data_IF_435722848071
#
_entry.id   IF_435722848071
#
_cell.length_a   1.000
_cell.length_b   1.000
_cell.length_c   1.000
_cell.angle_alpha   90.00
_cell.angle_beta   90.00
_cell.angle_gamma   90.00
#
_symmetry.space_group_name_H-M   'P 1'
#
loop_
_entity.id
_entity.type
_entity.pdbx_description
1 polymer ?
#
# COMPACT_ATOMS: atom_id res chain seq x y z
N UNK A 1 12.50 12.42 8.16
CA UNK A 1 11.27 11.63 7.99
C UNK A 1 10.96 11.30 8.92
N UNK A 2 9.14 11.65 9.06
CA UNK A 2 9.01 11.63 10.83
C UNK A 2 7.79 10.44 10.49
N UNK A 3 7.52 9.77 11.70
CA UNK A 3 6.31 8.43 11.61
C UNK A 3 5.24 9.30 12.53
N UNK A 4 5.42 10.38 13.15
CA UNK A 4 4.40 10.91 13.55
C UNK A 4 3.65 11.71 12.65
N UNK A 5 3.64 11.86 11.45
CA UNK A 5 3.22 12.61 10.51
C UNK A 5 1.77 11.50 9.70
N UNK A 6 0.81 12.20 9.26
CA UNK A 6 -0.06 11.32 8.63
C UNK A 6 -0.25 12.05 6.66
N UNK A 7 -0.07 11.70 6.04
CA UNK A 7 0.62 12.19 4.72
C UNK A 7 -0.94 11.75 3.62
N UNK A 8 -1.08 12.92 3.18
CA UNK A 8 -1.47 12.38 2.12
C UNK A 8 -1.69 11.59 0.98
N UNK A 9 -2.43 10.61 0.61
CA UNK A 9 -2.20 9.96 -0.72
C UNK A 9 -2.92 9.66 -1.90
N UNK A 10 -2.29 10.64 -2.52
CA UNK A 10 -2.78 10.60 -4.21
C UNK A 10 -2.63 9.54 -4.59
N UNK A 11 -1.82 8.89 -5.01
CA UNK A 11 -1.23 7.80 -6.13
C UNK A 11 -0.39 6.88 -5.25
N UNK A 12 -0.32 5.48 -5.91
CA UNK A 12 0.33 4.28 -5.43
C UNK A 12 2.08 4.31 -6.39
N UNK A 13 2.73 5.26 -6.50
CA UNK A 13 3.92 5.29 -7.15
C UNK A 13 4.60 4.81 -6.77
N UNK A 14 5.68 4.08 -7.31
CA UNK A 14 7.27 3.28 -6.60
C UNK A 14 7.82 4.36 -5.61
N UNK A 15 7.40 5.52 -5.38
CA UNK A 15 8.01 7.13 -4.42
C UNK A 15 7.10 6.67 -3.86
N UNK A 16 5.49 7.10 -3.61
CA UNK A 16 4.78 6.78 -2.97
C UNK A 16 4.66 5.77 -1.90
N UNK A 17 5.20 4.74 -2.19
CA UNK A 17 4.66 2.79 -1.25
C UNK A 17 6.12 3.48 -0.86
N UNK A 18 7.65 3.73 -1.34
CA UNK A 18 8.45 3.40 -0.79
C UNK A 18 9.08 4.72 0.38
N UNK A 19 8.38 6.22 0.39
CA UNK A 19 7.89 6.87 1.33
C UNK A 19 6.76 6.08 2.67
N UNK A 20 5.94 5.64 2.31
CA UNK A 20 5.12 4.73 3.44
C UNK A 20 6.04 4.03 3.85
N UNK A 21 7.15 2.46 3.40
CA UNK A 21 7.98 2.05 3.93
C UNK A 21 9.21 2.45 4.72
N UNK A 22 9.39 3.79 4.17
CA UNK A 22 10.23 4.64 5.17
C UNK A 22 9.62 4.94 6.05
N UNK A 23 8.48 5.48 5.97
CA UNK A 23 8.07 5.83 7.41
C UNK A 23 7.55 5.22 8.33
N UNK A 24 6.98 3.52 7.84
CA UNK A 24 6.64 2.36 8.48
C UNK A 24 8.08 2.08 9.39
N UNK A 25 9.43 2.02 9.14
CA UNK A 25 10.59 1.82 9.39
C UNK A 25 10.96 2.15 10.46
N UNK A 26 10.74 3.79 10.46
CA UNK A 26 10.51 4.04 12.33
C UNK A 26 9.31 4.37 12.75
N UNK A 27 8.45 3.81 12.88
CA UNK A 27 6.97 3.47 13.40
C UNK A 27 7.08 2.85 15.08
N UNK A 28 6.90 3.15 15.68
CA UNK A 28 7.34 2.59 16.83
C UNK A 28 6.03 2.75 17.95
N UNK A 29 5.15 3.18 17.75
CA UNK A 29 3.89 3.89 18.45
C UNK A 29 2.43 3.32 17.98
N UNK A 30 1.62 3.24 18.72
CA UNK A 30 0.13 2.63 18.25
C UNK A 30 -0.38 3.92 17.19
N UNK A 31 -0.27 4.82 17.45
CA UNK A 31 -0.76 5.88 16.96
C UNK A 31 0.09 6.10 15.69
N UNK A 32 1.52 5.65 15.59
CA UNK A 32 2.17 5.70 14.32
C UNK A 32 0.99 4.48 13.43
N UNK A 33 1.14 3.35 13.76
CA UNK A 33 0.02 2.47 13.44
C UNK A 33 -0.98 2.56 12.49
N UNK A 34 -1.77 3.53 13.22
CA UNK A 34 -3.48 3.59 13.12
C UNK A 34 -2.68 4.74 11.40
N UNK A 35 -2.08 5.59 11.34
CA UNK A 35 -1.53 6.40 10.07
C UNK A 35 -0.36 5.82 9.42
N UNK A 36 -0.27 4.43 9.77
CA UNK A 36 0.18 3.45 8.30
C UNK A 36 -0.82 3.31 8.02
N UNK A 37 -1.35 2.93 8.72
CA UNK A 37 -3.20 1.75 8.23
C UNK A 37 -3.66 2.62 7.47
N UNK A 38 -4.03 3.85 8.14
CA UNK A 38 -4.52 5.06 6.97
C UNK A 38 -4.20 5.53 5.52
N UNK A 39 -2.95 5.22 5.54
CA UNK A 39 -2.43 5.42 4.26
C UNK A 39 -2.09 4.40 3.25
N UNK A 40 -2.61 3.27 4.22
CA UNK A 40 -2.60 1.97 3.03
C UNK A 40 -4.14 2.06 2.72
N UNK A 41 -4.42 2.09 3.35
CA UNK A 41 -6.44 2.01 3.33
C UNK A 41 -6.31 3.28 2.19
N UNK A 42 -5.90 4.42 2.25
CA UNK A 42 -5.93 5.26 0.75
C UNK A 42 -5.52 4.76 -0.55
N UNK A 43 -4.02 3.90 -0.26
CA UNK A 43 -3.64 3.32 -1.56
C UNK A 43 -4.46 2.29 -1.77
N UNK A 44 -5.06 1.38 -1.39
CA UNK A 44 -6.27 0.35 -1.85
C UNK A 44 -7.29 0.74 -2.15
N UNK A 45 -7.85 1.72 -1.79
CA UNK A 45 -9.07 2.62 -2.47
C UNK A 45 -8.43 2.97 -4.27
N UNK A 46 -7.63 3.55 -4.22
CA UNK A 46 -6.81 3.53 -5.87
C UNK A 46 -7.27 2.51 -6.12
N UNK A 47 -6.12 1.56 -5.77
CA UNK A 47 -5.96 0.41 -6.23
C UNK A 47 -7.44 -0.47 -6.91
N UNK A 48 -8.19 -0.16 -6.07
CA UNK A 48 -10.02 -0.85 -5.95
C UNK A 48 -10.51 -0.59 -7.44
N UNK A 49 -10.83 1.49 -7.36
CA UNK A 49 -11.03 2.13 -8.25
C UNK A 49 -10.47 1.52 -9.20
N UNK A 50 -9.05 1.54 -9.80
CA UNK A 50 -8.55 1.18 -11.14
C UNK A 50 -8.32 -0.54 -11.70
N UNK A 51 -8.69 -1.35 -10.56
CA UNK A 51 -9.05 -2.70 -10.96
C UNK A 51 -10.39 -2.95 -11.59
N UNK A 52 -11.42 -1.81 -10.64
CA UNK A 52 -13.00 -1.97 -11.06
C UNK A 52 -12.90 -1.45 -12.84
N UNK A 53 -11.67 -0.13 -12.75
CA UNK A 53 -12.06 0.35 -14.31
C UNK A 53 -11.48 -0.69 -15.70
N UNK A 54 -10.79 -1.28 -15.00
CA UNK A 54 -9.66 -2.29 -15.79
C UNK A 54 -10.66 -3.23 -16.14
N UNK A 55 -11.50 -3.56 -15.26
CA UNK A 55 -12.28 -4.73 -15.43
C UNK A 55 -13.36 -4.47 -16.32
N UNK A 56 -13.86 -2.86 -16.39
CA UNK A 56 -14.80 -2.24 -17.07
C UNK A 56 -14.71 -2.21 -18.75
N UNK A 57 -13.51 -1.70 -18.59
CA UNK A 57 -12.64 -0.97 -20.16
C UNK A 57 -11.99 -1.85 -21.41
N UNK A 58 -12.02 -3.27 -20.41
CA UNK A 58 -11.21 -3.88 -21.32
C UNK A 58 -10.00 -4.24 -21.34
N UNK A 59 -9.58 -3.85 -20.12
CA UNK A 59 -7.95 -3.88 -20.08
C UNK A 59 -7.43 -5.27 -20.16
N UNK A 60 -6.15 -5.24 -20.76
CA UNK A 60 -5.23 -6.38 -21.15
C UNK A 60 -5.48 -7.62 -19.63
N UNK A 61 -5.67 -8.69 -20.15
CA UNK A 61 -5.72 -9.54 -18.63
C UNK A 61 -4.52 -9.61 -17.53
N UNK A 62 -3.47 -9.36 -18.57
CA UNK A 62 -2.20 -8.91 -17.66
C UNK A 62 -1.98 -8.00 -16.55
N UNK A 63 -3.14 -6.82 -17.00
CA UNK A 63 -2.67 -5.65 -16.42
C UNK A 63 -4.02 -5.89 -15.26
N UNK A 64 -4.99 -6.40 -15.19
CA UNK A 64 -5.88 -6.89 -14.57
C UNK A 64 -5.39 -7.73 -13.43
N UNK A 65 -4.76 -8.48 -13.87
CA UNK A 65 -3.69 -9.40 -12.91
C UNK A 65 -2.77 -9.00 -11.99
N UNK A 66 -2.07 -7.78 -12.33
CA UNK A 66 -0.86 -7.38 -11.92
C UNK A 66 -1.62 -6.31 -10.61
N UNK A 67 -3.07 -5.25 -11.38
CA UNK A 67 -3.71 -4.39 -10.51
C UNK A 67 -4.33 -5.23 -8.82
N UNK A 68 -5.11 -6.54 -9.52
CA UNK A 68 -5.14 -7.54 -8.07
C UNK A 68 -3.89 -7.90 -7.38
N UNK A 69 -2.85 -8.58 -8.02
CA UNK A 69 -1.89 -8.63 -7.77
C UNK A 69 -1.44 -7.56 -6.87
N UNK A 70 -1.31 -6.68 -6.65
CA UNK A 70 -0.63 -5.26 -6.10
C UNK A 70 -1.60 -4.79 -4.78
N UNK A 71 -3.17 -5.15 -5.09
CA UNK A 71 -4.30 -4.80 -4.04
C UNK A 71 -4.25 -5.99 -2.99
N UNK A 72 -3.56 -6.76 -3.25
CA UNK A 72 -3.57 -8.15 -2.29
C UNK A 72 -2.58 -7.62 -1.71
N UNK A 73 -1.42 -7.39 -1.92
CA UNK A 73 0.24 -7.03 -1.16
C UNK A 73 -0.56 -5.54 0.02
N UNK A 74 -1.24 -5.18 -0.58
CA UNK A 74 -1.72 -3.67 0.31
C UNK A 74 -2.32 -4.20 1.04
N UNK A 75 -3.22 -4.71 0.83
CA UNK A 75 -4.41 -5.21 2.12
C UNK A 75 -3.47 -5.91 2.74
N UNK A 76 -2.44 -7.24 2.66
CA UNK A 76 -1.82 -8.02 3.68
C UNK A 76 -0.85 -6.64 4.39
N UNK A 77 -0.45 -5.50 3.62
CA UNK A 77 0.64 -4.65 4.56
C UNK A 77 -0.17 -4.04 5.52
N UNK A 78 -1.61 -3.88 4.77
CA UNK A 78 -2.73 -2.86 6.28
C UNK A 78 -2.71 -4.14 7.39
N UNK A 79 -3.18 -5.17 7.21
CA UNK A 79 -3.58 -5.99 8.27
C UNK A 79 -2.03 -6.21 9.02
N UNK A 80 -0.92 -6.60 8.58
CA UNK A 80 0.25 -6.36 9.41
C UNK A 80 0.47 -5.36 10.51
N UNK A 81 0.32 -4.17 9.50
CA UNK A 81 0.38 -2.54 10.32
C UNK A 81 -0.53 -2.85 11.24
N UNK A 82 -2.15 -2.93 10.97
CA UNK A 82 -3.46 -2.42 11.90
C UNK A 82 -3.41 -3.59 12.88
N UNK A 83 -3.39 -4.96 12.70
CA UNK A 83 -3.74 -5.82 13.51
C UNK A 83 -2.70 -6.62 14.14
N UNK A 84 -1.21 -6.67 14.04
CA UNK A 84 -0.26 -7.11 13.98
C UNK A 84 1.13 -6.49 15.00
N UNK A 85 0.65 -4.98 13.99
CA UNK A 85 2.18 -3.91 14.72
C UNK A 85 3.08 -4.32 13.80
N UNK A 86 3.22 -5.30 12.30
CA UNK A 86 4.36 -5.62 12.25
C UNK A 86 5.01 -5.11 11.13
N UNK A 87 5.50 -3.61 11.29
CA UNK A 87 5.90 -3.22 9.95
C UNK A 87 7.15 -3.61 9.01
N UNK A 88 7.91 -4.78 9.65
CA UNK A 88 8.56 -5.41 9.16
C UNK A 88 8.31 -5.69 7.70
N UNK A 89 7.34 -6.83 7.97
CA UNK A 89 6.71 -7.92 7.44
C UNK A 89 5.79 -6.93 6.18
N UNK A 90 5.12 -5.81 6.47
CA UNK A 90 4.25 -5.17 5.83
C UNK A 90 5.03 -4.26 4.61
N UNK A 91 6.53 -3.82 5.35
CA UNK A 91 7.12 -3.54 4.27
C UNK A 91 7.82 -4.23 2.99
N UNK A 92 8.25 -5.78 3.60
CA UNK A 92 8.21 -6.75 2.32
C UNK A 92 6.86 -6.64 1.31
N UNK A 93 5.92 -6.84 2.11
CA UNK A 93 4.38 -6.80 1.27
C UNK A 93 4.65 -5.83 0.25
N UNK A 94 4.68 -4.13 0.61
CA UNK A 94 5.03 -3.28 0.24
C UNK A 94 5.92 -3.23 -1.43
N UNK A 95 7.26 -3.46 -0.37
CA UNK A 95 8.18 -3.85 -1.68
C UNK A 95 8.03 -4.88 -2.87
N UNK A 96 7.17 -6.27 -2.47
CA UNK A 96 6.78 -6.82 -3.72
C UNK A 96 5.68 -6.14 -4.56
N UNK A 97 5.16 -5.27 -3.96
CA UNK A 97 4.01 -4.68 -4.64
C UNK A 97 4.63 -3.32 -5.41
N UNK A 98 5.85 -3.12 -5.38
CA UNK A 98 6.79 -1.96 -6.27
C UNK A 98 6.99 -2.32 -7.49
N UNK A 99 7.38 -3.57 -7.00
CA UNK A 99 8.51 -4.65 -8.17
C UNK A 99 7.38 -4.89 -9.29
N UNK A 100 6.06 -5.00 -9.00
CA UNK A 100 5.00 -4.74 -9.82
C UNK A 100 4.31 -3.26 -10.25
N UNK A 101 5.17 -2.55 -10.41
CA UNK A 101 5.25 -1.12 -10.94
C UNK A 101 5.80 -1.13 -12.16
N UNK A 102 7.14 -2.03 -12.19
CA UNK A 102 8.09 -2.32 -13.66
C UNK A 102 7.24 -3.24 -14.59
#
# INVERSE_FOLDING_TARGET
MHADELTSIDDYSAATLSSICERMAVSREVEHMIYRESELDEVWRLLDADVANAARDGCSAKQLQRLEAMRSLVIEAHDLVGNEGDTVAARERLGRAIALLD
#
